data_IF_950991950085
#
_entry.id   IF_950991950085
#
_cell.length_a   1.000
_cell.length_b   1.000
_cell.length_c   1.000
_cell.angle_alpha   90.00
_cell.angle_beta   90.00
_cell.angle_gamma   90.00
#
_symmetry.space_group_name_H-M   'P 1'
#
loop_
_entity.id
_entity.type
_entity.pdbx_description
1 polymer ?
#
# COMPACT_ATOMS: atom_id res chain seq x y z
N UNK A 1 -11.99 -1.85 -37.70
CA UNK A 1 -12.45 -2.43 -36.25
C UNK A 1 -12.45 -1.41 -35.34
N UNK A 2 -13.41 -0.40 -34.61
CA UNK A 2 -13.53 -0.05 -34.07
C UNK A 2 -14.47 -0.30 -32.87
N UNK A 3 -13.43 -0.81 -31.57
CA UNK A 3 -14.00 -1.05 -30.50
C UNK A 3 -14.85 0.13 -29.57
N UNK A 4 -16.26 -0.24 -29.41
CA UNK A 4 -17.11 0.49 -28.93
C UNK A 4 -16.53 1.32 -27.64
N UNK A 5 -16.36 2.65 -28.00
CA UNK A 5 -16.49 3.54 -26.64
C UNK A 5 -16.85 3.12 -24.92
N UNK A 6 -17.76 2.29 -25.60
CA UNK A 6 -18.43 2.01 -24.21
C UNK A 6 -17.79 0.67 -23.26
N UNK A 7 -17.18 -0.30 -24.33
CA UNK A 7 -16.79 -1.31 -23.98
C UNK A 7 -15.18 -1.10 -23.33
N UNK A 8 -14.54 -0.43 -23.74
CA UNK A 8 -13.35 0.35 -23.26
C UNK A 8 -13.86 1.30 -22.02
N UNK A 9 -14.91 2.13 -22.02
CA UNK A 9 -15.32 2.89 -20.74
C UNK A 9 -15.59 1.48 -19.48
N UNK A 10 -16.07 0.33 -19.61
CA UNK A 10 -16.16 -0.21 -18.41
C UNK A 10 -15.24 -1.21 -18.15
N UNK A 11 -13.97 -1.69 -19.06
CA UNK A 11 -12.98 -2.01 -18.87
C UNK A 11 -12.30 -0.83 -17.68
N UNK A 12 -12.03 -0.05 -18.21
CA UNK A 12 -11.52 1.44 -17.16
C UNK A 12 -11.88 1.22 -16.04
N UNK A 13 -13.50 1.13 -15.62
CA UNK A 13 -13.87 1.30 -14.36
C UNK A 13 -13.88 0.11 -13.52
N UNK A 14 -13.90 -1.35 -14.21
CA UNK A 14 -13.25 -2.34 -13.72
C UNK A 14 -11.72 -2.03 -13.23
N UNK A 15 -10.48 -1.68 -13.93
CA UNK A 15 -9.33 -1.72 -13.68
C UNK A 15 -9.15 -0.64 -12.16
N UNK A 16 -9.53 0.39 -12.38
CA UNK A 16 -9.27 1.60 -11.54
C UNK A 16 -10.41 0.61 -9.98
N UNK A 17 -11.35 0.04 -10.23
CA UNK A 17 -12.25 -0.54 -9.13
C UNK A 17 -11.39 -1.46 -8.51
N UNK A 18 -10.22 -2.50 -9.30
CA UNK A 18 -9.54 -3.56 -8.35
C UNK A 18 -8.29 -3.31 -7.85
N UNK A 19 -7.84 -1.49 -8.51
CA UNK A 19 -6.93 -0.89 -8.22
C UNK A 19 -7.03 -0.93 -6.49
N UNK A 20 -8.21 0.08 -6.27
CA UNK A 20 -8.80 0.62 -4.95
C UNK A 20 -8.82 -0.27 -4.21
N UNK A 21 -9.77 -1.46 -4.69
CA UNK A 21 -9.55 -3.07 -3.42
C UNK A 21 -7.92 -3.52 -3.03
N UNK A 22 -7.18 -2.95 -4.21
CA UNK A 22 -5.96 -3.98 -3.70
C UNK A 22 -5.52 -2.88 -2.80
N UNK A 23 -5.49 -1.84 -2.85
CA UNK A 23 -4.56 -0.32 -2.27
C UNK A 23 -5.22 -0.45 -0.85
N UNK A 24 -6.33 -1.07 -0.52
CA UNK A 24 -7.10 -0.89 0.28
C UNK A 24 -6.66 -2.26 1.51
N UNK A 25 -6.52 -3.32 0.65
CA UNK A 25 -5.88 -4.79 1.10
C UNK A 25 -4.41 -4.37 1.93
N UNK A 26 -3.37 -3.36 1.25
CA UNK A 26 -2.13 -3.47 1.50
C UNK A 26 -2.04 -2.27 3.30
N UNK A 27 -3.48 -1.87 3.41
CA UNK A 27 -3.70 -1.49 4.60
C UNK A 27 -3.34 -0.16 5.10
N UNK A 28 -3.36 0.49 4.23
CA UNK A 28 -4.27 2.15 3.54
C UNK A 28 -4.81 2.70 4.07
N UNK A 29 -4.93 3.62 4.86
CA UNK A 29 -5.81 4.01 5.75
C UNK A 29 -7.16 5.09 5.05
N UNK A 30 -6.63 5.42 3.69
CA UNK A 30 -7.70 6.35 3.08
C UNK A 30 -6.91 6.18 1.62
N UNK A 31 -8.00 5.29 0.92
CA UNK A 31 -7.63 4.76 -0.61
C UNK A 31 -9.10 5.60 -1.14
N UNK A 32 -8.92 6.61 -1.94
CA UNK A 32 -10.11 7.15 -2.73
C UNK A 32 -10.82 6.13 -3.62
N UNK A 33 -12.35 6.64 -3.56
CA UNK A 33 -13.58 5.77 -4.78
C UNK A 33 -13.00 6.07 -6.09
N UNK A 34 -13.19 5.12 -6.71
CA UNK A 34 -12.98 4.66 -8.06
C UNK A 34 -13.35 5.98 -9.08
N UNK A 35 -14.65 6.66 -8.35
CA UNK A 35 -15.22 8.39 -9.02
C UNK A 35 -14.16 9.13 -8.97
N UNK A 36 -13.58 9.26 -7.67
CA UNK A 36 -12.28 10.16 -7.56
C UNK A 36 -11.12 10.43 -8.47
N UNK A 37 -10.70 9.31 -8.39
CA UNK A 37 -9.65 9.01 -10.00
C UNK A 37 -10.39 9.10 -11.08
N UNK A 38 -12.12 8.97 -11.71
CA UNK A 38 -12.29 9.39 -12.79
C UNK A 38 -12.11 11.35 -12.61
N UNK A 39 -12.55 11.88 -11.70
CA UNK A 39 -12.69 13.44 -11.37
C UNK A 39 -11.32 13.48 -11.62
N UNK A 40 -10.30 13.24 -10.85
CA UNK A 40 -9.19 13.56 -11.06
C UNK A 40 -8.27 13.61 -12.26
N UNK A 41 -8.49 12.82 -13.56
CA UNK A 41 -8.46 12.81 -14.86
C UNK A 41 -8.65 14.10 -15.43
N UNK A 42 -9.75 14.72 -14.94
CA UNK A 42 -10.07 15.71 -15.34
C UNK A 42 -9.93 17.45 -14.70
N UNK A 43 -8.96 17.22 -13.22
CA UNK A 43 -8.99 18.34 -12.84
C UNK A 43 -10.27 18.44 -11.51
N UNK A 44 -10.77 17.25 -11.03
CA UNK A 44 -12.15 17.31 -10.46
C UNK A 44 -11.56 18.38 -9.20
N UNK A 45 -11.01 19.20 -8.65
CA UNK A 45 -11.00 20.14 -7.94
C UNK A 45 -10.50 19.95 -6.83
N UNK A 46 -10.45 20.78 -5.58
CA UNK A 46 -9.40 20.90 -4.62
C UNK A 46 -9.13 19.88 -3.55
N UNK A 47 -11.01 19.16 -3.27
CA UNK A 47 -11.10 18.24 -2.78
C UNK A 47 -10.36 16.54 -3.03
N UNK A 48 -10.68 16.59 -4.46
CA UNK A 48 -9.92 15.65 -5.29
C UNK A 48 -8.32 15.47 -4.91
N UNK A 49 -7.90 16.64 -5.04
CA UNK A 49 -6.20 17.03 -5.12
C UNK A 49 -5.84 16.53 -3.21
N UNK A 50 -6.57 17.40 -2.56
CA UNK A 50 -6.42 16.99 -1.19
C UNK A 50 -6.47 15.22 -0.70
N UNK A 51 -7.35 14.08 -1.45
CA UNK A 51 -7.50 13.18 -1.41
C UNK A 51 -6.06 12.51 -1.89
N UNK A 52 -5.78 12.98 -3.41
CA UNK A 52 -4.31 12.36 -3.82
C UNK A 52 -3.19 12.49 -2.86
N UNK A 53 -3.13 13.96 -2.48
CA UNK A 53 -2.16 14.26 -1.29
C UNK A 53 -1.70 13.62 -0.52
N UNK A 54 -2.60 13.03 0.21
CA UNK A 54 -2.75 12.08 1.81
C UNK A 54 -2.75 10.53 0.86
N UNK A 55 -3.27 10.40 0.21
CA UNK A 55 -3.07 8.78 -0.38
C UNK A 55 -1.29 8.80 -1.01
N UNK A 56 -0.37 9.55 -1.58
CA UNK A 56 0.88 9.79 -1.90
C UNK A 56 1.76 9.90 -0.84
N UNK A 57 1.24 10.45 0.46
CA UNK A 57 1.93 10.96 1.40
C UNK A 57 2.00 9.39 2.42
N UNK A 58 1.10 8.36 2.36
CA UNK A 58 0.66 7.41 3.11
C UNK A 58 1.90 6.10 2.77
N UNK A 59 1.58 6.14 0.83
CA UNK A 59 2.44 5.18 0.06
C UNK A 59 3.83 5.56 0.04
N UNK A 60 4.34 6.98 0.29
CA UNK A 60 5.85 7.36 0.42
C UNK A 60 6.56 6.69 1.79
N UNK A 61 5.10 7.28 3.21
CA UNK A 61 5.63 6.58 4.27
C UNK A 61 5.85 5.09 4.45
N UNK A 62 4.64 4.40 3.85
CA UNK A 62 4.76 2.62 3.81
C UNK A 62 6.04 2.37 3.14
N UNK A 63 6.29 2.88 2.05
CA UNK A 63 7.38 2.38 1.29
C UNK A 63 8.62 2.50 2.07
N UNK A 64 8.75 3.22 2.71
CA UNK A 64 10.33 3.76 3.29
C UNK A 64 11.41 4.51 2.44
N UNK A 65 10.59 5.40 1.43
CA UNK A 65 11.23 6.41 0.89
C UNK A 65 11.30 7.40 1.50
N UNK A 66 10.31 7.78 2.10
CA UNK A 66 10.64 8.69 3.59
C UNK A 66 10.64 8.26 4.72
N UNK A 67 11.92 9.06 5.67
CA UNK A 67 11.86 8.19 6.96
C UNK A 67 11.06 8.86 8.04
N UNK A 68 10.12 8.01 8.86
CA UNK A 68 9.24 8.72 9.72
C UNK A 68 10.42 9.41 10.73
N UNK A 69 11.54 9.80 10.81
CA UNK A 69 12.29 10.68 11.70
C UNK A 69 11.64 12.20 11.55
N UNK A 70 11.22 12.72 10.43
CA UNK A 70 10.10 13.46 10.28
C UNK A 70 8.66 13.22 10.87
N UNK A 71 7.99 12.66 11.95
CA UNK A 71 7.14 11.83 12.14
C UNK A 71 5.87 12.97 13.18
N UNK A 72 6.72 14.17 12.79
CA UNK A 72 5.74 15.28 13.48
C UNK A 72 4.24 14.67 12.43
N UNK A 73 3.46 14.46 12.45
CA UNK A 73 2.16 14.04 11.74
C UNK A 73 1.82 15.67 10.86
N UNK A 74 2.34 15.86 9.96
CA UNK A 74 2.12 17.14 8.89
C UNK A 74 0.94 17.58 9.12
N UNK A 75 1.27 18.96 9.73
CA UNK A 75 0.24 19.54 10.94
C UNK A 75 -0.55 20.13 9.92
N UNK A 76 -0.40 20.37 8.52
CA UNK A 76 -1.37 21.42 7.52
C UNK A 76 -0.63 20.78 5.86
N UNK A 77 -1.52 21.25 5.22
CA UNK A 77 -1.60 20.68 3.70
C UNK A 77 -0.35 21.28 3.04
N UNK A 78 0.47 22.13 3.38
CA UNK A 78 1.40 22.68 3.03
C UNK A 78 2.76 21.73 3.61
N UNK A 79 2.55 20.82 4.23
CA UNK A 79 3.76 20.25 4.71
C UNK A 79 3.79 18.51 4.04
N UNK A 80 2.77 18.49 3.94
CA UNK A 80 2.12 17.18 3.00
C UNK A 80 2.75 16.94 1.78
N UNK A 81 2.14 18.61 1.05
CA UNK A 81 2.94 18.40 -0.24
C UNK A 81 4.55 18.81 -0.46
N UNK A 82 5.43 19.38 0.33
CA UNK A 82 6.81 19.20 0.54
C UNK A 82 7.48 17.73 0.79
N UNK A 83 6.55 17.05 1.36
CA UNK A 83 7.17 15.80 2.31
C UNK A 83 6.82 14.70 0.72
N UNK A 84 5.13 15.10 -0.07
CA UNK A 84 5.37 14.04 -1.35
C UNK A 84 6.56 14.91 -2.76
N UNK A 85 6.53 15.92 -2.77
CA UNK A 85 7.59 16.36 -3.49
C UNK A 85 8.79 15.76 -3.26
N UNK A 86 9.63 15.98 -1.98
CA UNK A 86 10.70 15.14 -1.40
C UNK A 86 10.52 13.46 -1.89
N UNK A 87 9.36 12.89 -1.42
CA UNK A 87 10.04 11.58 -1.51
C UNK A 87 9.59 11.35 -3.19
N UNK A 88 8.87 11.50 -3.87
CA UNK A 88 8.90 11.69 -5.52
C UNK A 88 10.29 12.24 -5.89
N UNK A 89 10.61 13.46 -5.38
CA UNK A 89 11.91 13.91 -6.05
C UNK A 89 12.97 12.59 -5.45
N UNK A 90 13.11 11.61 -4.45
CA UNK A 90 13.91 10.67 -3.95
C UNK A 90 13.62 9.35 -5.19
N UNK A 91 12.74 8.98 -5.58
CA UNK A 91 12.20 7.95 -6.57
C UNK A 91 12.09 8.65 -7.78
N UNK A 92 13.02 9.71 -8.48
CA UNK A 92 13.13 10.18 -9.42
C UNK A 92 12.03 10.61 -10.47
N UNK A 93 10.99 11.08 -9.82
CA UNK A 93 10.48 11.78 -10.33
C UNK A 93 10.40 13.24 -10.17
N UNK A 94 10.57 13.67 -11.56
CA UNK A 94 10.77 15.13 -11.42
C UNK A 94 10.17 15.49 -11.97
N UNK A 95 8.91 16.60 -11.58
CA UNK A 95 7.69 17.56 -12.21
C UNK A 95 8.05 18.87 -12.07
N UNK A 96 7.34 20.14 -12.84
CA UNK A 96 7.74 21.43 -12.99
C UNK A 96 6.80 21.81 -11.52
N UNK A 97 5.29 21.73 -11.35
CA UNK A 97 4.52 21.81 -10.19
C UNK A 97 5.65 21.89 -8.88
N UNK A 98 6.55 20.58 -8.82
CA UNK A 98 7.72 20.74 -7.39
C UNK A 98 8.71 21.67 -6.91
N UNK A 99 8.66 22.16 -8.37
CA UNK A 99 9.77 23.61 -8.22
C UNK A 99 8.98 24.37 -8.17
N UNK A 100 7.97 25.10 -7.76
CA UNK A 100 6.95 26.25 -7.86
C UNK A 100 7.53 26.53 -6.26
N UNK A 101 8.58 27.29 -5.98
CA UNK A 101 8.83 28.54 -4.61
C UNK A 101 8.24 29.26 -5.48
N UNK A 102 7.78 30.30 -4.35
CA UNK A 102 7.32 31.59 -4.66
C UNK A 102 7.94 32.53 -5.36
N UNK A 103 7.83 32.53 -6.68
CA UNK A 103 8.74 33.77 -7.38
C UNK A 103 7.79 33.85 -8.78
N UNK A 104 7.37 35.23 -8.23
CA UNK A 104 7.22 36.31 -9.51
C UNK A 104 5.64 35.99 -9.96
N UNK A 105 4.76 37.07 -9.81
CA UNK A 105 3.78 37.47 -10.54
C UNK A 105 4.02 37.88 -12.09
N UNK A 106 3.76 37.08 -13.10
CA UNK A 106 4.18 37.24 -14.68
C UNK A 106 4.09 36.26 -15.39
N UNK A 107 4.00 35.30 -15.67
CA UNK A 107 4.10 34.55 -16.60
C UNK A 107 2.92 33.19 -16.46
N UNK A 108 2.35 33.23 -17.49
CA UNK A 108 1.22 32.16 -17.39
C UNK A 108 1.66 30.39 -17.09
N UNK A 109 1.43 30.49 -15.79
CA UNK A 109 2.05 28.88 -15.19
C UNK A 109 1.09 28.29 -15.34
N UNK A 110 1.70 27.03 -15.71
CA UNK A 110 0.78 25.54 -16.15
C UNK A 110 0.02 25.63 -14.81
N UNK A 111 -1.33 25.88 -14.39
CA UNK A 111 -2.02 25.54 -13.09
C UNK A 111 -1.82 23.71 -12.89
N UNK A 112 -0.98 23.71 -11.83
CA UNK A 112 -1.10 22.88 -11.23
C UNK A 112 -2.65 22.09 -10.69
N UNK A 113 -2.61 20.72 -11.00
CA UNK A 113 -4.33 19.73 -11.04
C UNK A 113 -3.82 18.40 -10.26
N UNK A 114 -5.17 17.72 -10.01
CA UNK A 114 -4.92 16.50 -9.28
C UNK A 114 -4.72 15.29 -10.62
N UNK A 115 -4.83 15.56 -11.82
CA UNK A 115 -4.11 15.21 -13.30
C UNK A 115 -2.26 14.46 -13.16
N UNK A 116 -2.04 15.51 -12.41
CA UNK A 116 -0.63 15.74 -12.15
C UNK A 116 -0.04 14.71 -10.80
N UNK A 117 -0.72 14.68 -10.04
CA UNK A 117 -1.24 13.78 -9.28
C UNK A 117 -1.16 12.51 -9.59
N UNK A 118 -2.02 12.20 -9.97
CA UNK A 118 -2.16 11.08 -10.71
C UNK A 118 -1.09 10.42 -11.57
N UNK A 119 -0.69 11.33 -12.40
CA UNK A 119 0.90 11.07 -13.27
C UNK A 119 1.44 10.57 -12.29
N UNK A 120 1.80 11.50 -10.81
CA UNK A 120 2.73 11.00 -9.96
C UNK A 120 2.62 9.60 -9.32
N UNK A 121 1.20 9.10 -9.26
CA UNK A 121 0.96 8.46 -8.90
C UNK A 121 1.03 7.49 -9.66
N UNK A 122 1.00 7.27 -10.95
CA UNK A 122 1.16 5.90 -11.51
C UNK A 122 2.80 5.85 -11.84
N UNK A 123 3.82 6.85 -11.61
CA UNK A 123 4.93 6.41 -11.64
C UNK A 123 5.54 5.80 -10.69
N UNK A 124 4.81 5.72 -9.14
CA UNK A 124 4.86 5.12 -7.87
C UNK A 124 4.64 3.80 -8.33
N UNK A 125 3.64 3.72 -8.82
CA UNK A 125 3.40 2.24 -9.17
C UNK A 125 4.50 1.78 -10.20
N UNK A 126 4.51 2.68 -11.55
CA UNK A 126 5.86 2.02 -12.58
C UNK A 126 7.38 1.17 -11.74
N UNK A 127 6.70 2.20 -10.48
CA UNK A 127 8.20 2.01 -9.97
C UNK A 127 8.81 0.80 -9.02
N UNK A 128 7.41 0.00 -8.90
CA UNK A 128 7.26 -0.59 -7.82
C UNK A 128 7.29 -0.78 -6.75
N UNK A 129 6.27 0.39 -6.37
CA UNK A 129 6.14 0.79 -4.87
C UNK A 129 4.72 0.06 -4.22
N UNK A 130 3.74 -0.55 -5.49
CA UNK A 130 2.71 -1.42 -4.63
C UNK A 130 3.35 -3.02 -4.26
N UNK A 131 4.36 -3.11 -4.89
CA UNK A 131 5.13 -4.35 -4.51
C UNK A 131 5.77 -4.41 -3.37
N UNK A 132 6.03 -3.47 -2.77
CA UNK A 132 6.74 -2.90 -1.70
C UNK A 132 5.95 -3.02 -0.74
N UNK A 133 4.70 -2.16 -0.79
CA UNK A 133 3.26 -2.44 0.22
C UNK A 133 2.70 -3.46 0.23
N UNK A 134 2.83 -4.67 -0.77
CA UNK A 134 2.20 -5.47 -0.49
C UNK A 134 3.38 -6.72 0.56
N UNK A 135 4.61 -6.51 -0.22
CA UNK A 135 5.25 -7.48 0.60
C UNK A 135 5.58 -7.07 2.06
N UNK A 136 5.47 -5.83 2.21
CA UNK A 136 5.54 -5.17 3.91
C UNK A 136 3.92 -5.97 4.39
N UNK A 137 3.11 -5.83 3.86
CA UNK A 137 1.48 -6.11 4.36
C UNK A 137 1.61 -7.76 4.64
N UNK A 138 1.99 -8.44 3.52
CA UNK A 138 2.84 -10.08 3.65
C UNK A 138 3.37 -10.31 5.42
N UNK A 139 4.55 -9.70 5.13
CA UNK A 139 5.54 -9.66 6.60
C UNK A 139 4.36 -9.25 7.51
N UNK A 140 3.68 -8.23 7.44
CA UNK A 140 2.65 -7.50 8.75
C UNK A 140 2.13 -8.75 9.35
N UNK A 141 0.75 -9.51 8.04
CA UNK A 141 -0.02 -10.36 8.35
C UNK A 141 1.11 -11.75 8.70
N UNK A 142 2.10 -11.90 7.92
CA UNK A 142 2.87 -13.25 8.45
C UNK A 142 3.60 -13.51 9.56
N UNK A 143 3.31 -12.46 10.77
CA UNK A 143 3.90 -12.40 12.08
C UNK A 143 3.88 -13.83 12.74
N UNK A 144 3.58 -14.94 12.02
CA UNK A 144 3.00 -16.08 12.54
C UNK A 144 4.07 -16.97 12.44
N UNK A 145 5.28 -16.69 10.95
CA UNK A 145 6.20 -16.81 10.75
C UNK A 145 7.21 -15.97 11.05
N UNK A 146 7.15 -14.80 11.17
CA UNK A 146 7.90 -13.81 12.18
C UNK A 146 8.65 -13.95 13.16
N UNK A 147 7.52 -14.92 13.94
CA UNK A 147 8.05 -15.16 15.53
C UNK A 147 8.44 -16.21 15.28
N UNK A 148 9.76 -16.52 14.65
CA UNK A 148 10.75 -17.31 15.34
C UNK A 148 11.05 -16.09 16.18
N UNK A 149 10.45 -16.93 17.25
CA UNK A 149 10.89 -16.65 19.22
C UNK A 149 12.39 -17.16 18.79
N UNK A 150 13.28 -15.86 19.35
CA UNK A 150 14.76 -16.53 19.64
C UNK A 150 14.41 -17.06 20.70
N UNK A 151 14.51 -18.52 20.19
CA UNK A 151 15.26 -19.56 21.11
C UNK A 151 16.14 -19.70 21.97
N UNK A 152 16.88 -18.89 23.06
CA UNK A 152 17.70 -18.81 23.55
C UNK A 152 18.50 -19.79 23.69
N UNK A 153 19.09 -20.10 22.87
CA UNK A 153 19.71 -21.69 22.77
C UNK A 153 21.21 -21.29 23.81
N UNK A 154 20.78 -20.82 25.06
CA UNK A 154 21.17 -21.36 25.83
C UNK A 154 20.13 -22.53 26.63
N UNK A 155 19.92 -23.98 26.01
CA UNK A 155 19.89 -24.86 26.37
C UNK A 155 20.39 -25.72 27.62
N UNK A 156 19.88 -25.31 28.89
CA UNK A 156 20.76 -25.62 29.84
C UNK A 156 20.74 -26.83 30.10
N UNK A 157 22.50 -27.37 30.17
CA UNK A 157 22.89 -28.99 29.93
C UNK A 157 21.96 -30.03 31.12
N UNK A 158 21.36 -29.64 31.92
CA UNK A 158 20.56 -30.29 32.79
C UNK A 158 19.21 -30.50 32.61
N UNK A 159 18.70 -30.50 31.38
CA UNK A 159 17.20 -30.73 30.74
C UNK A 159 17.15 -32.10 30.55
N UNK A 160 16.96 -32.93 31.60
CA UNK A 160 16.34 -34.46 31.39
C UNK A 160 14.92 -34.13 30.58
N UNK A 161 15.50 -33.53 29.59
CA UNK A 161 13.25 -33.78 28.44
C UNK A 161 13.41 -35.09 28.37
N UNK A 162 12.23 -35.24 29.30
CA UNK A 162 11.50 -37.04 29.43
C UNK A 162 10.80 -37.27 28.39
N UNK A 163 11.16 -38.17 26.89
CA UNK A 163 10.82 -38.57 25.91
C UNK A 163 8.88 -38.09 25.61
N UNK A 164 8.37 -38.59 26.77
CA UNK A 164 6.87 -38.02 26.86
C UNK A 164 6.85 -36.35 26.69
N UNK A 165 7.44 -35.11 27.23
CA UNK A 165 7.43 -34.00 26.73
C UNK A 165 7.20 -33.90 24.85
N UNK A 166 8.46 -34.52 24.63
CA UNK A 166 8.98 -34.37 23.21
C UNK A 166 7.96 -34.62 22.17
N UNK A 167 7.32 -35.80 23.01
CA UNK A 167 6.32 -36.30 21.92
C UNK A 167 5.02 -36.07 21.92
N UNK A 168 4.50 -35.23 23.33
CA UNK A 168 3.40 -34.43 23.54
C UNK A 168 3.77 -33.00 22.75
N UNK A 169 5.20 -32.21 22.37
CA UNK A 169 5.04 -30.93 21.85
C UNK A 169 5.22 -31.33 20.57
N UNK A 170 5.35 -32.89 19.49
CA UNK A 170 5.42 -33.36 18.52
C UNK A 170 4.09 -33.49 17.85
N UNK A 171 3.20 -34.05 19.00
CA UNK A 171 1.94 -34.23 18.54
C UNK A 171 1.31 -32.71 18.97
N UNK A 172 1.54 -31.75 19.35
CA UNK A 172 1.25 -30.88 19.18
C UNK A 172 1.63 -29.11 18.01
N UNK A 173 2.27 -29.95 17.60
CA UNK A 173 2.81 -29.46 16.20
C UNK A 173 2.06 -29.46 14.93
N UNK A 174 2.26 -31.30 14.80
CA UNK A 174 1.22 -31.96 14.08
C UNK A 174 -0.30 -31.61 14.11
N UNK A 175 -0.82 -31.36 15.48
CA UNK A 175 -2.54 -31.04 15.59
C UNK A 175 -2.43 -29.59 15.32
N UNK A 176 -1.90 -28.28 15.43
CA UNK A 176 -1.77 -26.90 14.73
C UNK A 176 -1.61 -27.17 13.43
N UNK A 177 -0.46 -27.80 13.02
CA UNK A 177 -0.40 -27.91 11.34
C UNK A 177 -2.02 -28.40 11.05
N UNK A 178 -2.00 -29.26 11.30
CA UNK A 178 -3.86 -29.94 10.97
C UNK A 178 -4.88 -28.85 10.70
N UNK A 179 -4.94 -27.98 12.30
CA UNK A 179 -5.88 -26.94 11.98
C UNK A 179 -5.44 -25.83 11.12
N UNK A 180 -4.77 -25.49 11.12
CA UNK A 180 -3.85 -24.59 9.87
C UNK A 180 -4.50 -25.23 8.79
N UNK A 181 -4.49 -26.14 8.25
CA UNK A 181 -4.92 -26.26 7.06
C UNK A 181 -6.19 -26.76 6.79
N UNK A 182 -7.10 -26.99 7.82
CA UNK A 182 -8.65 -26.90 7.57
C UNK A 182 -9.02 -25.44 7.62
N UNK A 183 -8.33 -24.56 8.09
CA UNK A 183 -8.48 -22.99 7.99
C UNK A 183 -8.32 -22.37 6.61
N UNK A 184 -7.46 -23.22 6.25
CA UNK A 184 -6.60 -22.24 4.92
C UNK A 184 -7.80 -23.16 3.99
N UNK A 185 -8.36 -24.77 4.18
CA UNK A 185 -9.35 -25.01 2.94
C UNK A 185 -10.91 -24.25 3.13
N UNK A 186 -11.38 -23.74 4.87
CA UNK A 186 -12.42 -23.23 4.57
C UNK A 186 -12.45 -21.97 4.13
N UNK A 187 -11.24 -20.73 3.83
CA UNK A 187 -10.84 -19.70 3.64
C UNK A 187 -11.46 -19.60 2.05
N UNK A 188 -10.73 -21.02 1.41
CA UNK A 188 -10.51 -20.90 0.15
C UNK A 188 -11.75 -21.50 -0.26
N UNK A 189 -12.71 -22.17 0.89
CA UNK A 189 -14.29 -22.08 0.27
C UNK A 189 -15.09 -21.37 -0.09
N UNK A 190 -14.57 -20.30 1.04
CA UNK A 190 -15.48 -19.15 1.53
C UNK A 190 -14.86 -18.34 0.58
N UNK A 191 -13.85 -18.25 -0.02
CA UNK A 191 -13.66 -17.12 -1.58
C UNK A 191 -14.23 -18.07 -2.90
N UNK A 192 -14.06 -19.33 -3.19
CA UNK A 192 -15.22 -19.48 -3.80
C UNK A 192 -16.35 -19.12 -4.35
N UNK A 193 -16.73 -19.14 -3.52
CA UNK A 193 -18.56 -18.94 -2.67
C UNK A 193 -18.71 -17.52 -2.79
N UNK A 194 -17.55 -16.52 -2.97
CA UNK A 194 -17.86 -15.01 -3.16
C UNK A 194 -17.06 -14.36 -4.32
N UNK A 195 -16.95 -15.14 -5.03
CA UNK A 195 -16.17 -15.05 -6.39
C UNK A 195 -16.66 -15.99 -7.71
N UNK A 196 -17.73 -16.88 -6.93
CA UNK A 196 -18.55 -17.38 -7.81
C UNK A 196 -19.53 -16.07 -8.47
#
# INVERSE_FOLDING_TARGET
MQRSKASVSVEVKQVIGTLCKLLATTGLDAVPAPETFRRAKFGGGLEVEGQFWHLLSNILQRTGIVSSAASRQPRGDSEHRKLVAAGLWQNGYHADWMYETEVGEGEERRSFSSRDLLLALGWLLATGALEKLLTQRVQQLDKTLLASIPVDTQVSHDLQLDLTYLRRLQWLIGYLRHQGRILLSMLEERTRLLHA
#
